data_IF_188120321344
#
_entry.id   IF_188120321344
#
_cell.length_a   1.000
_cell.length_b   1.000
_cell.length_c   1.000
_cell.angle_alpha   90.00
_cell.angle_beta   90.00
_cell.angle_gamma   90.00
#
_symmetry.space_group_name_H-M   'P 1'
#
loop_
_entity.id
_entity.type
_entity.pdbx_description
1 polymer ?
#
# COMPACT_ATOMS: atom_id res chain seq x y z
N UNK A 1 40.76 5.88 7.85
CA UNK A 1 40.16 4.86 8.72
C UNK A 1 39.74 4.61 9.86
N UNK A 2 40.96 5.46 10.60
CA UNK A 2 40.25 5.90 11.95
C UNK A 2 39.17 6.26 12.56
N UNK A 3 38.48 6.89 11.88
CA UNK A 3 37.65 7.66 11.99
C UNK A 3 35.96 6.80 11.96
N UNK A 4 36.10 6.09 10.95
CA UNK A 4 35.47 4.63 11.50
C UNK A 4 35.62 3.97 12.13
N UNK A 5 36.24 3.47 12.42
CA UNK A 5 36.61 2.47 13.48
C UNK A 5 36.07 2.87 15.15
N UNK A 6 36.15 4.01 15.15
CA UNK A 6 35.99 4.90 16.29
C UNK A 6 34.63 5.07 16.68
N UNK A 7 34.44 6.14 15.94
CA UNK A 7 32.66 5.80 15.11
C UNK A 7 32.15 3.96 15.63
N UNK A 8 32.39 3.46 15.13
CA UNK A 8 31.66 1.96 14.90
C UNK A 8 31.74 1.41 16.57
N UNK A 9 33.04 1.41 17.37
CA UNK A 9 33.58 1.46 18.16
C UNK A 9 32.17 1.85 19.48
N UNK A 10 31.82 3.33 19.34
CA UNK A 10 31.41 4.11 20.22
C UNK A 10 29.80 4.08 19.86
N UNK A 11 29.53 4.16 18.80
CA UNK A 11 28.44 4.90 18.32
C UNK A 11 27.05 3.34 17.46
N UNK A 12 27.53 2.42 16.90
CA UNK A 12 26.78 2.05 16.12
C UNK A 12 26.16 0.84 16.59
N UNK A 13 26.28 0.58 18.07
CA UNK A 13 25.18 0.26 18.96
C UNK A 13 24.55 0.87 19.99
N UNK A 14 24.62 2.17 19.68
CA UNK A 14 23.42 3.24 20.03
C UNK A 14 22.51 3.39 19.02
N UNK A 15 21.15 3.65 19.50
CA UNK A 15 19.60 3.78 18.46
C UNK A 15 20.42 5.03 17.57
N UNK A 16 20.25 5.30 16.15
CA UNK A 16 20.63 6.40 15.44
C UNK A 16 19.14 7.35 15.80
N UNK A 17 19.71 8.47 16.75
CA UNK A 17 19.20 10.14 16.80
C UNK A 17 17.95 9.88 16.05
N UNK A 18 16.44 10.00 16.66
CA UNK A 18 15.41 10.80 15.62
C UNK A 18 16.11 11.55 14.66
N UNK A 19 16.08 11.57 13.00
CA UNK A 19 15.70 12.30 12.29
C UNK A 19 15.14 13.61 12.93
N UNK A 20 15.16 14.37 13.45
CA UNK A 20 15.30 16.42 13.69
C UNK A 20 14.50 16.91 12.58
N UNK A 21 13.20 16.81 12.09
CA UNK A 21 12.66 17.70 11.33
C UNK A 21 12.61 18.85 11.50
N UNK A 22 12.86 20.06 10.69
CA UNK A 22 12.94 21.31 11.42
C UNK A 22 11.87 21.60 11.35
N UNK A 23 11.52 22.74 12.13
CA UNK A 23 10.00 23.17 12.63
C UNK A 23 9.38 24.07 11.41
N UNK A 24 8.12 23.86 11.20
CA UNK A 24 7.21 23.92 9.94
C UNK A 24 6.32 25.13 10.37
N UNK A 25 6.52 26.24 8.93
CA UNK A 25 5.70 27.01 9.27
C UNK A 25 4.05 26.97 8.76
N UNK A 26 3.18 26.83 9.04
CA UNK A 26 1.58 26.73 8.79
C UNK A 26 0.89 27.38 7.82
N UNK A 27 0.93 28.66 7.76
CA UNK A 27 0.82 29.62 6.60
C UNK A 27 2.11 30.56 6.15
N UNK A 28 2.35 31.29 4.73
CA UNK A 28 3.31 31.87 4.12
C UNK A 28 3.48 33.02 5.14
N UNK A 29 4.77 33.61 5.16
CA UNK A 29 4.83 34.59 5.81
C UNK A 29 4.63 34.66 7.93
N UNK A 30 4.58 33.62 8.28
CA UNK A 30 4.03 33.53 9.79
C UNK A 30 5.51 32.63 10.12
N UNK A 31 5.39 33.31 12.14
CA UNK A 31 6.76 32.40 12.46
C UNK A 31 6.49 30.83 12.11
N UNK A 32 7.66 30.00 12.44
CA UNK A 32 7.68 28.59 12.27
C UNK A 32 7.08 28.27 13.74
N UNK A 33 5.73 27.74 14.14
CA UNK A 33 4.67 27.20 14.64
C UNK A 33 5.04 25.94 14.94
N UNK A 34 4.68 24.95 14.25
CA UNK A 34 4.48 23.34 14.23
C UNK A 34 6.18 23.19 14.53
N UNK A 35 6.19 22.52 15.72
CA UNK A 35 7.85 21.85 16.20
C UNK A 35 7.48 20.14 16.19
N UNK A 36 6.36 19.94 17.69
CA UNK A 36 5.42 18.60 17.38
C UNK A 36 5.35 17.55 15.88
N UNK A 37 6.02 16.42 16.03
CA UNK A 37 5.44 15.46 14.98
C UNK A 37 4.23 15.79 14.11
N UNK A 38 3.13 15.80 15.35
CA UNK A 38 1.80 15.71 14.89
C UNK A 38 1.32 17.03 14.37
N UNK A 39 2.02 18.04 15.26
CA UNK A 39 1.54 19.74 14.45
C UNK A 39 2.20 19.67 13.07
N UNK A 40 3.04 19.33 12.52
CA UNK A 40 4.06 19.08 11.44
C UNK A 40 2.84 18.02 10.21
N UNK A 41 2.43 16.94 10.46
CA UNK A 41 2.06 16.06 10.35
C UNK A 41 0.19 16.92 9.75
N UNK A 42 -0.28 17.79 10.78
CA UNK A 42 -1.40 18.56 10.62
C UNK A 42 -1.49 19.30 9.36
N UNK A 43 0.04 20.31 9.64
CA UNK A 43 0.61 21.28 8.99
C UNK A 43 0.20 21.12 7.73
N UNK A 44 1.42 20.00 7.44
CA UNK A 44 0.87 19.28 6.01
C UNK A 44 -0.01 18.79 5.66
N UNK A 45 -0.84 18.29 5.90
CA UNK A 45 -2.02 17.68 5.77
C UNK A 45 -3.10 18.46 5.22
N UNK A 46 -3.53 19.95 5.61
CA UNK A 46 -3.80 21.27 5.43
C UNK A 46 -3.33 21.44 3.88
N UNK A 47 -2.39 21.54 4.36
CA UNK A 47 -1.66 22.44 2.62
C UNK A 47 -1.38 21.50 1.47
N UNK A 48 -1.46 19.90 1.64
CA UNK A 48 -1.11 19.33 0.36
C UNK A 48 -2.54 18.35 0.23
N UNK A 49 -3.62 18.36 0.98
CA UNK A 49 -5.02 17.74 1.02
C UNK A 49 -5.93 19.08 1.52
N UNK A 50 -6.32 19.85 1.07
CA UNK A 50 -7.01 20.92 0.92
C UNK A 50 -9.19 19.92 1.09
N UNK A 51 -9.42 19.90 2.23
CA UNK A 51 -10.80 19.71 2.06
C UNK A 51 -11.67 20.40 1.20
N UNK A 52 -11.66 19.93 0.19
CA UNK A 52 -12.73 20.09 -0.91
C UNK A 52 -14.25 19.83 -1.25
N UNK A 53 -15.09 20.93 -0.71
CA UNK A 53 -16.43 20.30 -1.28
C UNK A 53 -16.59 19.82 -2.57
N UNK A 54 -16.89 18.82 -3.07
CA UNK A 54 -17.16 18.26 -4.18
C UNK A 54 -18.71 18.80 -4.73
N UNK A 55 -18.84 19.85 -5.90
CA UNK A 55 -19.89 19.97 -5.96
C UNK A 55 -20.87 18.75 -6.62
N UNK A 56 -22.09 18.54 -5.77
CA UNK A 56 -23.02 17.71 -6.39
C UNK A 56 -24.10 17.89 -7.41
N UNK A 57 -23.14 19.73 -7.50
CA UNK A 57 -24.55 19.92 -8.34
C UNK A 57 -24.68 19.58 -9.86
N UNK A 58 -24.14 19.02 -10.53
CA UNK A 58 -24.13 18.26 -12.19
C UNK A 58 -23.80 16.94 -11.95
N UNK A 59 -24.29 16.34 -10.76
CA UNK A 59 -24.76 14.92 -10.56
C UNK A 59 -25.95 14.90 -10.72
N UNK A 60 -26.85 14.30 -11.95
CA UNK A 60 -28.36 14.40 -11.93
C UNK A 60 -28.66 13.15 -10.41
N UNK A 61 -29.74 13.78 -10.03
CA UNK A 61 -30.23 12.64 -8.80
C UNK A 61 -30.69 11.50 -9.63
N UNK A 62 -30.02 10.87 -9.92
CA UNK A 62 -29.94 9.24 -10.63
C UNK A 62 -30.65 8.59 -9.63
N UNK A 63 -32.04 8.97 -9.09
CA UNK A 63 -33.19 7.23 -8.84
C UNK A 63 -32.75 6.08 -9.97
N UNK A 64 -31.84 5.71 -9.67
CA UNK A 64 -31.64 4.41 -10.13
C UNK A 64 -32.62 3.74 -9.43
N UNK A 65 -33.54 3.36 -11.13
CA UNK A 65 -34.39 2.01 -10.54
C UNK A 65 -33.20 0.98 -9.80
N UNK A 66 -33.86 0.11 -8.04
CA UNK A 66 -32.89 -1.32 -8.37
C UNK A 66 -32.81 -1.92 -8.99
N UNK A 67 -34.03 -1.95 -10.27
CA UNK A 67 -33.33 -2.87 -11.44
C UNK A 67 -32.60 -3.01 -12.24
N UNK A 68 -31.56 -1.47 -11.90
CA UNK A 68 -30.44 -1.84 -12.83
C UNK A 68 -29.27 -3.04 -12.69
N UNK A 69 -29.42 -3.40 -11.51
CA UNK A 69 -28.28 -4.92 -11.23
C UNK A 69 -28.79 -6.06 -11.53
N UNK A 70 -29.76 -5.97 -12.43
CA UNK A 70 -30.30 -7.71 -12.94
C UNK A 70 -28.91 -8.40 -13.80
N UNK A 71 -27.85 -7.69 -13.29
CA UNK A 71 -26.52 -8.96 -14.41
C UNK A 71 -26.08 -9.60 -13.26
N UNK A 72 -26.67 -10.55 -12.94
CA UNK A 72 -26.00 -11.81 -12.55
C UNK A 72 -25.25 -12.67 -13.02
N UNK A 73 -23.87 -12.58 -12.63
CA UNK A 73 -22.97 -12.78 -13.72
C UNK A 73 -22.99 -14.55 -13.31
N UNK A 74 -24.08 -15.50 -14.13
CA UNK A 74 -23.69 -16.77 -14.15
C UNK A 74 -22.14 -16.95 -13.89
N UNK A 75 -21.23 -17.25 -13.06
CA UNK A 75 -20.25 -18.25 -12.81
C UNK A 75 -20.23 -19.76 -12.96
N UNK A 76 -20.16 -20.19 -14.27
CA UNK A 76 -20.13 -21.49 -13.75
C UNK A 76 -18.99 -22.20 -13.55
N UNK A 77 -18.81 -22.91 -12.42
CA UNK A 77 -17.94 -23.15 -11.80
C UNK A 77 -17.30 -24.67 -11.96
N UNK A 78 -17.69 -25.07 -13.29
CA UNK A 78 -17.36 -26.39 -14.24
C UNK A 78 -15.66 -26.18 -14.36
N UNK A 79 -15.54 -27.26 -13.01
CA UNK A 79 -13.34 -27.33 -13.59
C UNK A 79 -13.91 -28.54 -14.16
N UNK A 80 -13.70 -28.93 -15.41
CA UNK A 80 -12.91 -30.56 -15.83
C UNK A 80 -12.19 -31.21 -15.75
N UNK A 81 -12.54 -32.43 -15.09
CA UNK A 81 -10.83 -33.27 -15.22
C UNK A 81 -9.81 -32.81 -16.33
N UNK A 82 -9.78 -32.56 -17.42
CA UNK A 82 -8.92 -32.37 -18.13
C UNK A 82 -8.81 -30.64 -18.01
N UNK A 83 -9.22 -29.87 -17.12
CA UNK A 83 -8.75 -28.31 -16.36
C UNK A 83 -7.61 -28.51 -15.64
N UNK A 84 -7.29 -29.32 -15.07
CA UNK A 84 -6.48 -29.75 -13.97
C UNK A 84 -5.03 -29.77 -14.45
N UNK A 85 -4.93 -31.42 -15.34
CA UNK A 85 -3.63 -31.22 -15.98
C UNK A 85 -3.22 -30.09 -17.19
N UNK A 86 -3.94 -29.02 -17.86
CA UNK A 86 -3.85 -28.02 -18.22
C UNK A 86 -3.37 -27.19 -17.35
N UNK A 87 -4.00 -26.39 -16.65
CA UNK A 87 -3.42 -25.62 -15.52
C UNK A 87 -1.91 -26.08 -15.14
N UNK A 88 -1.95 -27.09 -14.56
CA UNK A 88 -0.50 -27.61 -13.97
C UNK A 88 0.34 -27.74 -14.96
N UNK A 89 0.45 -28.11 -16.26
CA UNK A 89 1.63 -28.37 -17.22
C UNK A 89 1.81 -26.10 -17.47
N UNK A 90 0.79 -25.32 -17.62
CA UNK A 90 0.92 -24.19 -17.93
C UNK A 90 1.93 -23.47 -16.68
N UNK A 91 1.56 -23.83 -15.63
CA UNK A 91 2.22 -23.13 -14.32
C UNK A 91 4.32 -23.36 -14.56
N UNK A 92 5.05 -22.32 -14.73
CA UNK A 92 6.11 -22.28 -14.46
C UNK A 92 6.71 -23.18 -13.14
N UNK A 93 7.50 -24.10 -13.56
CA UNK A 93 8.12 -24.92 -12.39
C UNK A 93 9.12 -23.92 -11.31
N UNK A 94 9.07 -24.11 -10.25
CA UNK A 94 10.55 -23.53 -9.11
C UNK A 94 9.35 -22.32 -9.03
N UNK A 95 8.26 -21.90 -9.27
CA UNK A 95 7.76 -20.45 -8.66
C UNK A 95 7.90 -20.78 -7.11
N UNK A 96 8.32 -18.98 -6.59
CA UNK A 96 8.16 -19.03 -4.92
C UNK A 96 7.57 -19.62 -4.37
N UNK A 97 7.20 -20.63 -3.31
CA UNK A 97 6.09 -21.38 -2.63
C UNK A 97 4.70 -19.97 -2.00
N UNK A 98 4.00 -20.80 -1.92
CA UNK A 98 2.30 -20.07 -1.40
C UNK A 98 3.12 -20.15 0.22
N UNK A 99 1.65 -19.60 0.76
CA UNK A 99 1.71 -19.94 2.58
C UNK A 99 1.68 -21.27 2.81
N UNK A 100 1.63 -22.23 1.69
CA UNK A 100 1.59 -23.87 1.94
C UNK A 100 3.23 -24.30 2.21
N UNK A 101 4.26 -23.35 1.92
CA UNK A 101 5.84 -23.48 1.23
C UNK A 101 5.79 -24.69 0.53
N UNK A 102 4.87 -25.31 -0.47
CA UNK A 102 4.36 -26.45 -1.29
C UNK A 102 5.03 -25.48 -2.69
N UNK A 103 6.08 -26.03 -3.25
CA UNK A 103 6.59 -25.20 -4.85
C UNK A 103 5.47 -26.52 -5.55
N UNK A 104 5.33 -25.61 -6.86
CA UNK A 104 4.88 -26.43 -7.80
C UNK A 104 5.72 -27.38 -8.87
N UNK A 105 6.73 -27.35 -8.62
CA UNK A 105 7.92 -28.67 -9.11
C UNK A 105 7.00 -30.14 -8.08
N UNK A 106 5.91 -30.37 -6.71
CA UNK A 106 5.80 -31.03 -6.21
C UNK A 106 4.42 -31.69 -7.14
N UNK A 107 3.78 -30.23 -7.48
CA UNK A 107 2.37 -30.90 -8.69
C UNK A 107 2.44 -31.26 -10.08
N UNK A 108 4.07 -30.85 -10.56
CA UNK A 108 4.04 -31.72 -11.42
C UNK A 108 4.61 -32.91 -11.01
N UNK A 109 4.97 -33.54 -10.14
CA UNK A 109 5.67 -34.81 -10.41
C UNK A 109 4.85 -35.93 -10.02
N UNK A 110 3.43 -35.73 -9.35
CA UNK A 110 2.45 -36.46 -9.42
C UNK A 110 1.86 -37.22 -10.98
#
# INVERSE_FOLDING_TARGET
MWGIEKWARLRSHTRPEPAALPALRVAPGEPQTAITHEEKAKALSERFFPKTSASTANIPDKDWPEESFHNTVRLDWSVSGEDIPRIIDNVGANKAPGEDALSNGFLKAC
#
